data_IF_681158624251
#
_entry.id   IF_681158624251
#
_cell.length_a   1.000
_cell.length_b   1.000
_cell.length_c   1.000
_cell.angle_alpha   90.00
_cell.angle_beta   90.00
_cell.angle_gamma   90.00
#
_symmetry.space_group_name_H-M   'P 1'
#
loop_
_entity.id
_entity.type
_entity.pdbx_description
1 polymer ?
#
# COMPACT_ATOMS: atom_id res chain seq x y z
N UNK A 1 -43.12 50.34 -39.17
CA UNK A 1 -43.30 49.69 -39.98
C UNK A 1 -42.30 48.81 -40.77
N UNK A 2 -41.65 47.78 -41.01
CA UNK A 2 -40.58 47.05 -41.59
C UNK A 2 -39.40 47.12 -41.57
N UNK A 3 -39.22 45.67 -40.58
CA UNK A 3 -37.71 44.92 -40.90
C UNK A 3 -37.14 44.84 -42.25
N UNK A 4 -36.12 43.99 -42.67
CA UNK A 4 -35.25 43.31 -41.71
C UNK A 4 -33.43 43.91 -41.86
N UNK A 5 -32.64 42.93 -41.55
CA UNK A 5 -32.34 42.25 -41.51
C UNK A 5 -30.84 41.61 -40.78
N UNK A 6 -30.67 40.17 -40.84
CA UNK A 6 -29.25 39.32 -40.80
C UNK A 6 -28.08 40.17 -41.59
N UNK A 7 -26.82 39.66 -40.85
CA UNK A 7 -26.24 38.31 -40.27
C UNK A 7 -24.34 38.73 -39.83
N UNK A 8 -24.72 38.04 -39.33
CA UNK A 8 -23.55 37.42 -38.32
C UNK A 8 -22.65 36.27 -37.29
N UNK A 9 -23.05 35.18 -38.30
CA UNK A 9 -22.77 33.66 -37.43
C UNK A 9 -21.59 33.52 -37.24
N UNK A 10 -21.28 33.26 -35.91
CA UNK A 10 -20.06 32.71 -35.27
C UNK A 10 -20.07 31.23 -35.71
N UNK A 11 -19.01 30.73 -35.95
CA UNK A 11 -18.61 29.49 -36.25
C UNK A 11 -18.67 28.57 -34.99
N UNK A 12 -19.21 28.06 -34.41
CA UNK A 12 -18.67 26.67 -33.75
C UNK A 12 -18.45 25.70 -34.20
N UNK A 13 -17.41 25.35 -33.84
CA UNK A 13 -16.56 24.03 -34.61
C UNK A 13 -17.15 23.09 -33.91
N UNK A 14 -17.54 22.03 -34.57
CA UNK A 14 -18.30 20.66 -34.28
C UNK A 14 -17.40 19.76 -33.46
N UNK A 15 -17.73 19.30 -32.32
CA UNK A 15 -16.70 17.97 -31.95
C UNK A 15 -16.49 16.82 -32.54
N UNK A 16 -15.61 16.34 -32.68
CA UNK A 16 -15.40 15.07 -33.50
C UNK A 16 -16.01 13.94 -32.93
N UNK A 17 -16.42 12.76 -34.02
CA UNK A 17 -17.39 11.53 -33.96
C UNK A 17 -16.92 11.21 -32.90
N UNK A 18 -17.57 10.26 -32.23
CA UNK A 18 -17.51 9.47 -30.54
C UNK A 18 -17.25 8.57 -31.31
N UNK A 19 -16.16 7.49 -31.88
CA UNK A 19 -16.32 6.07 -32.12
C UNK A 19 -16.12 5.08 -31.01
N UNK A 20 -17.65 4.23 -30.95
CA UNK A 20 -18.05 3.88 -30.06
C UNK A 20 -16.61 2.28 -29.29
N UNK A 21 -16.21 2.83 -27.93
CA UNK A 21 -15.19 2.13 -27.91
C UNK A 21 -15.73 0.59 -27.53
N UNK A 22 -14.82 -0.24 -27.74
CA UNK A 22 -15.30 -1.89 -27.76
C UNK A 22 -15.84 -2.08 -26.25
N UNK A 23 -16.86 -2.32 -26.05
CA UNK A 23 -17.66 -2.75 -24.48
C UNK A 23 -16.98 -3.89 -23.86
N UNK A 24 -15.72 -3.93 -23.31
CA UNK A 24 -14.74 -4.57 -23.41
C UNK A 24 -15.98 -5.50 -22.05
N UNK A 25 -16.31 -6.97 -21.94
CA UNK A 25 -17.63 -7.66 -21.37
C UNK A 25 -16.19 -7.82 -20.20
N UNK A 26 -17.22 -7.31 -19.16
CA UNK A 26 -16.70 -6.81 -17.09
C UNK A 26 -16.76 -8.56 -17.27
N UNK A 27 -15.39 -8.72 -17.41
CA UNK A 27 -15.56 -10.26 -16.67
C UNK A 27 -15.45 -10.27 -15.26
N UNK A 28 -16.55 -11.24 -15.05
CA UNK A 28 -16.71 -10.85 -13.12
C UNK A 28 -15.36 -11.70 -12.54
N UNK A 29 -14.54 -10.92 -11.84
CA UNK A 29 -13.51 -11.99 -10.93
C UNK A 29 -14.06 -12.45 -10.09
N UNK A 30 -14.19 -13.85 -10.12
CA UNK A 30 -13.91 -14.81 -9.26
C UNK A 30 -14.01 -14.49 -7.94
N UNK A 31 -15.23 -14.91 -7.24
CA UNK A 31 -14.99 -14.04 -5.67
C UNK A 31 -14.69 -15.68 -4.97
N UNK A 32 -13.59 -15.23 -4.60
CA UNK A 32 -12.70 -15.96 -3.70
C UNK A 32 -13.36 -16.34 -2.31
N UNK A 33 -14.52 -17.23 -2.40
CA UNK A 33 -15.01 -17.32 -0.82
C UNK A 33 -14.38 -18.33 -0.25
N UNK A 34 -12.79 -18.07 0.38
CA UNK A 34 -12.53 -19.49 0.96
C UNK A 34 -13.27 -19.42 2.57
N UNK A 35 -13.71 -20.60 2.97
CA UNK A 35 -13.87 -20.87 4.35
C UNK A 35 -13.01 -19.77 5.29
N UNK A 36 -13.39 -19.08 5.98
CA UNK A 36 -12.30 -18.54 6.82
C UNK A 36 -11.41 -19.48 8.18
N UNK A 37 -10.75 -19.77 8.36
CA UNK A 37 -9.82 -20.40 9.44
C UNK A 37 -10.56 -20.19 10.50
N UNK A 38 -10.89 -20.57 11.99
CA UNK A 38 -11.33 -20.29 13.38
C UNK A 38 -10.12 -19.26 13.84
N UNK A 39 -9.97 -18.23 14.08
CA UNK A 39 -8.79 -17.64 14.97
C UNK A 39 -8.43 -18.71 15.76
N UNK A 40 -7.31 -19.25 16.37
CA UNK A 40 -7.18 -19.54 17.66
C UNK A 40 -7.18 -18.55 19.20
N UNK A 41 -7.76 -19.30 19.80
CA UNK A 41 -7.84 -18.36 21.21
C UNK A 41 -6.60 -18.46 21.64
N UNK A 42 -5.98 -16.76 21.97
CA UNK A 42 -5.57 -16.04 22.28
C UNK A 42 -4.70 -16.59 23.70
N UNK A 43 -3.36 -17.47 23.69
CA UNK A 43 -3.06 -17.86 25.14
C UNK A 43 -2.78 -16.65 26.29
N UNK A 44 -2.77 -15.66 25.49
CA UNK A 44 -2.80 -14.57 27.21
C UNK A 44 -4.05 -14.27 26.96
N UNK A 45 -5.48 -14.32 26.59
CA UNK A 45 -6.97 -14.42 26.88
C UNK A 45 -7.41 -12.94 26.13
N UNK A 46 -9.06 -12.85 26.43
CA UNK A 46 -9.15 -11.65 25.63
C UNK A 46 -8.40 -10.64 25.97
N UNK A 47 -8.60 -9.60 25.00
CA UNK A 47 -7.91 -8.52 25.19
C UNK A 47 -6.52 -7.89 26.11
N UNK A 48 -5.72 -9.10 25.58
CA UNK A 48 -4.35 -9.13 26.07
C UNK A 48 -3.60 -9.70 25.09
N UNK A 49 -2.83 -8.43 24.17
CA UNK A 49 -1.95 -8.34 23.42
C UNK A 49 -0.50 -8.52 23.93
N UNK A 50 0.85 -9.40 23.08
CA UNK A 50 2.02 -9.20 23.38
C UNK A 50 2.31 -7.72 22.85
N UNK A 51 2.77 -6.77 23.91
CA UNK A 51 3.25 -5.97 23.83
C UNK A 51 5.11 -5.04 23.84
N UNK A 52 5.70 -6.20 23.27
CA UNK A 52 7.24 -6.49 23.22
C UNK A 52 7.53 -6.46 21.91
N UNK A 53 8.12 -6.44 21.13
CA UNK A 53 9.23 -6.44 20.06
C UNK A 53 10.81 -6.62 20.73
N UNK A 54 11.09 -7.67 19.32
CA UNK A 54 12.89 -7.20 19.08
C UNK A 54 12.57 -7.46 17.45
N UNK A 55 13.27 -6.33 16.62
CA UNK A 55 13.70 -6.77 15.21
C UNK A 55 15.18 -7.45 15.08
N UNK A 56 15.25 -8.09 13.33
CA UNK A 56 16.37 -7.76 12.92
C UNK A 56 16.67 -7.82 12.06
N UNK A 57 18.02 -7.09 11.35
CA UNK A 57 18.19 -6.22 10.49
C UNK A 57 19.40 -7.22 8.98
N UNK A 58 18.80 -7.61 8.16
CA UNK A 58 19.73 -8.39 7.39
C UNK A 58 19.97 -7.59 6.19
N UNK A 59 21.59 -7.44 6.29
CA UNK A 59 22.29 -7.32 5.04
C UNK A 59 23.52 -6.67 5.07
N UNK A 60 24.58 -6.98 4.64
CA UNK A 60 26.14 -6.43 4.72
C UNK A 60 26.59 -4.83 3.87
N UNK A 61 25.63 -4.24 3.66
CA UNK A 61 25.60 -3.28 3.29
C UNK A 61 25.41 -2.05 4.60
N UNK A 62 24.03 -2.87 4.74
CA UNK A 62 24.55 -2.02 6.70
C UNK A 62 25.64 -2.38 7.88
N UNK A 63 25.93 -3.48 7.79
CA UNK A 63 27.28 -3.75 8.63
C UNK A 63 28.77 -2.84 7.88
N UNK A 64 28.96 -2.91 6.90
CA UNK A 64 29.82 -2.29 6.12
C UNK A 64 29.90 -0.72 5.57
N UNK A 65 28.51 -0.42 6.44
CA UNK A 65 28.05 1.04 6.69
C UNK A 65 28.33 1.81 5.08
N UNK A 66 27.98 1.29 3.76
CA UNK A 66 27.45 1.76 2.43
C UNK A 66 26.26 1.76 2.40
N UNK A 67 25.21 1.33 2.95
CA UNK A 67 23.75 1.84 3.32
C UNK A 67 23.59 2.56 4.84
N UNK A 68 23.14 3.60 5.03
CA UNK A 68 22.45 4.09 6.39
C UNK A 68 21.42 3.55 6.72
N UNK A 69 21.19 2.98 7.74
CA UNK A 69 20.22 2.03 8.24
C UNK A 69 18.98 3.10 8.85
N UNK A 70 17.96 2.87 7.68
CA UNK A 70 16.21 3.81 8.10
C UNK A 70 15.64 2.89 8.30
N UNK A 71 15.32 1.43 8.16
CA UNK A 71 14.32 0.66 8.49
C UNK A 71 14.10 0.51 10.32
N UNK A 72 15.25 0.35 10.51
CA UNK A 72 15.25 0.44 12.40
C UNK A 72 14.89 1.65 13.14
N UNK A 73 14.93 2.62 12.25
CA UNK A 73 13.82 3.88 12.82
C UNK A 73 13.06 4.34 12.76
N UNK A 74 12.83 3.84 10.95
CA UNK A 74 11.44 3.52 10.90
C UNK A 74 9.93 2.55 11.48
N UNK A 75 10.63 0.99 11.94
CA UNK A 75 10.25 0.27 12.81
C UNK A 75 10.19 0.96 14.13
N UNK A 76 10.92 1.17 15.04
CA UNK A 76 11.02 1.72 15.76
C UNK A 76 9.66 2.62 16.16
N UNK A 77 9.73 3.40 15.43
CA UNK A 77 8.52 4.41 15.01
C UNK A 77 7.24 3.87 15.22
N UNK A 78 7.24 2.91 14.22
CA UNK A 78 5.60 1.81 13.75
C UNK A 78 5.37 1.12 15.15
N UNK A 79 6.10 0.95 15.70
CA UNK A 79 6.55 0.12 16.85
C UNK A 79 5.41 0.86 18.45
N UNK A 80 6.04 1.80 18.49
CA UNK A 80 5.79 3.02 19.42
C UNK A 80 4.54 3.52 19.16
N UNK A 81 4.23 4.01 18.01
CA UNK A 81 2.98 4.72 17.69
C UNK A 81 1.62 3.31 18.11
N UNK A 82 2.13 2.30 17.61
CA UNK A 82 1.04 1.08 18.35
C UNK A 82 1.25 0.32 19.64
N UNK A 83 1.85 1.21 20.63
CA UNK A 83 2.49 0.83 21.95
C UNK A 83 2.87 -0.64 22.35
N UNK A 84 3.67 -0.89 21.51
CA UNK A 84 4.73 -2.03 21.47
C UNK A 84 6.16 -1.83 21.42
N UNK A 85 6.05 -2.45 22.43
CA UNK A 85 7.92 -2.00 23.35
C UNK A 85 9.04 -2.78 22.74
N UNK A 86 9.52 -2.06 21.70
CA UNK A 86 10.52 -2.63 21.23
C UNK A 86 12.45 -3.01 22.09
N UNK A 87 12.61 -3.99 22.29
CA UNK A 87 13.65 -4.42 22.95
C UNK A 87 15.19 -4.60 22.53
N UNK A 88 15.44 -4.63 21.81
CA UNK A 88 16.37 -4.83 20.87
C UNK A 88 15.94 -4.48 19.51
N UNK A 89 17.26 -4.66 18.51
CA UNK A 89 17.51 -4.25 17.13
C UNK A 89 19.20 -4.97 17.19
N UNK A 90 19.06 -5.99 16.33
CA UNK A 90 20.50 -6.73 15.85
C UNK A 90 20.21 -6.51 14.13
N UNK A 91 21.69 -6.66 13.69
CA UNK A 91 22.18 -6.36 12.41
C UNK A 91 23.19 -7.84 12.53
N UNK A 92 22.55 -8.43 11.22
CA UNK A 92 23.46 -9.47 11.04
C UNK A 92 23.46 -9.61 9.63
N UNK A 93 24.79 -10.24 8.93
CA UNK A 93 24.92 -10.40 7.60
C UNK A 93 23.89 -11.41 6.82
N UNK A 94 24.00 -11.38 5.58
CA UNK A 94 23.09 -11.92 4.62
C UNK A 94 23.76 -13.49 4.20
N UNK A 95 24.34 -13.79 5.22
CA UNK A 95 24.98 -15.35 4.56
C UNK A 95 24.04 -16.38 5.71
N UNK A 96 23.75 -17.31 5.01
CA UNK A 96 22.63 -18.26 5.86
C UNK A 96 23.28 -18.95 7.30
N UNK A 97 24.61 -19.32 7.26
CA UNK A 97 25.36 -19.64 8.61
C UNK A 97 25.12 -18.69 9.68
N UNK A 98 24.52 -17.58 9.50
CA UNK A 98 24.39 -16.17 10.93
C UNK A 98 23.27 -15.75 10.99
N UNK A 99 22.21 -16.48 10.60
CA UNK A 99 20.84 -16.33 10.50
C UNK A 99 19.66 -16.87 11.61
#
# INVERSE_FOLDING_TARGET
>A
MSAPAATASNADPSPPPSTPKPEAAAQELPKFNFELSPVPANPLGEGRYIKTAAALVIGDEILNGKTLDRNSNYFARFCFEHGIDLKRIEVIPDEEEDM
#
